data_IF_742918039711
#
_entry.id   IF_742918039711
#
_cell.length_a   1.000
_cell.length_b   1.000
_cell.length_c   1.000
_cell.angle_alpha   90.00
_cell.angle_beta   90.00
_cell.angle_gamma   90.00
#
_symmetry.space_group_name_H-M   'P 1'
#
loop_
_entity.id
_entity.type
_entity.pdbx_description
1 polymer ?
#
# COMPACT_ATOMS: atom_id res chain seq x y z
N UNK A 1 -54.54 -15.38 -3.36
CA UNK A 1 -53.20 -15.14 -3.36
C UNK A 1 -53.28 -14.15 -1.77
N UNK A 2 -54.28 -13.86 -1.33
CA UNK A 2 -54.28 -13.36 -0.24
C UNK A 2 -54.42 -14.07 0.79
N UNK A 3 -54.51 -15.25 1.22
CA UNK A 3 -54.15 -15.86 2.18
C UNK A 3 -52.61 -16.25 2.86
N UNK A 4 -51.99 -16.15 1.91
CA UNK A 4 -50.56 -16.37 2.07
C UNK A 4 -49.74 -14.92 2.61
N UNK A 5 -50.10 -14.19 1.99
CA UNK A 5 -49.34 -11.87 2.77
C UNK A 5 -49.89 -11.93 4.18
N UNK A 6 -51.25 -12.79 4.56
CA UNK A 6 -51.73 -12.27 6.12
C UNK A 6 -50.84 -13.19 7.38
N UNK A 7 -50.64 -14.40 6.74
CA UNK A 7 -49.72 -15.63 7.26
C UNK A 7 -48.70 -15.09 7.71
N UNK A 8 -47.69 -14.81 6.31
CA UNK A 8 -46.20 -13.85 6.80
C UNK A 8 -46.39 -12.67 7.20
N UNK A 9 -47.47 -11.79 7.58
CA UNK A 9 -47.04 -10.62 8.48
C UNK A 9 -48.03 -10.72 10.02
N UNK A 10 -48.29 -12.27 10.25
CA UNK A 10 -48.30 -12.33 11.42
C UNK A 10 -47.37 -13.42 11.94
N UNK A 11 -46.54 -14.00 11.56
CA UNK A 11 -45.33 -14.36 11.78
C UNK A 11 -44.19 -13.41 11.99
N UNK A 12 -43.82 -12.38 11.45
CA UNK A 12 -43.18 -11.37 11.19
C UNK A 12 -43.36 -10.30 12.79
N UNK A 13 -44.81 -9.82 12.98
CA UNK A 13 -45.07 -9.71 14.07
C UNK A 13 -44.98 -10.45 15.57
N UNK A 14 -45.13 -11.79 15.23
CA UNK A 14 -45.16 -12.34 16.35
C UNK A 14 -43.58 -12.69 16.73
N UNK A 15 -42.64 -12.98 15.39
CA UNK A 15 -41.19 -13.07 15.55
C UNK A 15 -40.68 -11.89 16.58
N UNK A 16 -40.94 -10.46 16.37
CA UNK A 16 -40.43 -9.22 16.46
C UNK A 16 -40.80 -8.99 18.06
N UNK A 17 -42.39 -9.39 18.20
CA UNK A 17 -42.84 -9.78 20.19
C UNK A 17 -41.89 -10.51 20.78
N UNK A 18 -41.68 -11.71 20.22
CA UNK A 18 -40.37 -12.27 21.29
C UNK A 18 -39.39 -12.04 21.24
N UNK A 19 -38.69 -11.12 20.32
CA UNK A 19 -37.87 -10.64 20.56
C UNK A 19 -37.08 -9.32 21.12
N UNK A 20 -38.54 -8.82 21.15
CA UNK A 20 -38.38 -7.61 22.24
C UNK A 20 -38.66 -8.15 23.83
N UNK A 21 -39.51 -9.24 24.21
CA UNK A 21 -39.43 -9.55 25.11
C UNK A 21 -38.44 -10.31 26.01
N UNK A 22 -37.33 -11.19 24.93
CA UNK A 22 -36.47 -11.44 25.11
C UNK A 22 -35.28 -10.29 25.54
N UNK A 23 -35.11 -9.50 24.82
CA UNK A 23 -34.09 -8.40 24.89
C UNK A 23 -34.42 -7.55 26.50
N UNK A 24 -36.00 -7.29 26.80
CA UNK A 24 -36.78 -6.79 28.15
C UNK A 24 -36.34 -7.98 29.40
N UNK A 25 -35.70 -8.82 29.29
CA UNK A 25 -35.45 -9.98 30.16
C UNK A 25 -34.14 -10.42 30.33
N UNK A 26 -33.02 -9.66 29.79
CA UNK A 26 -31.68 -9.60 29.79
C UNK A 26 -31.46 -8.57 30.90
N UNK A 27 -30.79 -8.69 32.12
CA UNK A 27 -30.41 -8.61 33.19
C UNK A 27 -29.52 -7.26 32.87
N UNK A 28 -29.53 -6.05 33.80
CA UNK A 28 -28.78 -5.06 33.17
C UNK A 28 -27.17 -4.87 33.47
N UNK A 29 -27.41 -6.06 34.45
CA UNK A 29 -26.03 -6.38 34.59
C UNK A 29 -25.40 -7.41 33.55
N UNK A 30 -25.83 -8.27 32.40
CA UNK A 30 -25.52 -8.49 31.53
C UNK A 30 -25.41 -7.38 30.53
N UNK A 31 -26.28 -6.51 30.13
CA UNK A 31 -25.94 -5.58 29.00
C UNK A 31 -24.32 -5.11 29.56
N UNK A 32 -24.31 -4.54 31.00
CA UNK A 32 -23.07 -4.19 31.08
C UNK A 32 -21.80 -4.80 30.80
N UNK A 33 -21.99 -5.74 31.03
CA UNK A 33 -20.87 -6.74 30.59
C UNK A 33 -20.33 -6.78 29.33
N UNK A 34 -21.63 -7.12 28.65
CA UNK A 34 -21.48 -7.39 27.25
C UNK A 34 -20.63 -5.84 26.31
N UNK A 35 -21.15 -4.54 26.95
CA UNK A 35 -20.48 -3.26 26.64
C UNK A 35 -18.97 -3.45 27.07
N UNK A 36 -18.79 -3.80 28.22
CA UNK A 36 -17.19 -3.85 28.40
C UNK A 36 -16.73 -4.74 28.07
N UNK A 37 -16.68 -5.84 27.74
CA UNK A 37 -16.18 -6.88 26.47
C UNK A 37 -15.99 -6.12 25.47
N UNK A 38 -17.14 -6.00 25.10
CA UNK A 38 -16.79 -5.01 23.91
C UNK A 38 -15.75 -3.70 23.39
N UNK A 39 -15.80 -3.36 24.65
CA UNK A 39 -14.83 -2.06 24.51
C UNK A 39 -13.43 -2.49 24.82
N UNK A 40 -13.61 -3.63 25.75
CA UNK A 40 -11.89 -4.22 26.41
C UNK A 40 -11.06 -5.12 24.70
N UNK A 41 -12.10 -5.64 23.95
CA UNK A 41 -11.87 -6.28 22.92
C UNK A 41 -11.17 -5.00 22.02
N UNK A 42 -12.37 -3.49 21.60
CA UNK A 42 -11.86 -3.01 20.85
C UNK A 42 -10.68 -2.25 21.10
N UNK A 43 -10.01 -1.96 22.43
CA UNK A 43 -8.68 -1.52 23.00
C UNK A 43 -7.67 -2.47 22.61
N UNK A 44 -7.94 -3.74 23.10
CA UNK A 44 -7.15 -4.71 22.77
C UNK A 44 -6.39 -4.83 21.61
N UNK A 45 -7.77 -4.89 20.69
CA UNK A 45 -7.52 -4.76 19.05
C UNK A 45 -6.93 -4.09 18.23
N UNK A 46 -6.66 -2.70 18.96
CA UNK A 46 -6.14 -0.89 18.43
C UNK A 46 -4.90 -1.53 18.88
N UNK A 47 -4.06 -1.90 20.17
CA UNK A 47 -3.05 -2.40 20.90
C UNK A 47 -2.35 -2.51 19.85
N UNK A 48 -2.98 -4.13 19.43
CA UNK A 48 -2.37 -5.40 18.89
C UNK A 48 -2.22 -4.58 17.33
N UNK A 49 -3.05 -3.98 17.03
CA UNK A 49 -3.16 -3.27 15.19
C UNK A 49 -1.66 -2.55 15.18
N UNK A 50 -1.52 -1.33 16.18
CA UNK A 50 -0.48 -0.57 16.47
C UNK A 50 0.79 -1.08 16.65
N UNK A 51 1.02 -2.22 17.37
CA UNK A 51 2.18 -3.02 17.62
C UNK A 51 2.64 -3.53 16.24
N UNK A 52 1.82 -4.30 15.65
CA UNK A 52 2.24 -4.77 14.37
C UNK A 52 2.29 -4.33 13.46
N UNK A 53 2.05 -2.63 13.54
CA UNK A 53 1.92 -1.34 12.65
C UNK A 53 3.33 -0.85 12.61
N UNK A 54 3.74 -0.86 13.70
CA UNK A 54 5.42 0.05 14.18
C UNK A 54 6.21 -0.28 13.31
N UNK A 55 7.09 -1.32 12.13
CA UNK A 55 7.58 -1.68 11.82
C UNK A 55 7.04 -1.29 10.38
N UNK A 56 5.79 -1.27 10.15
CA UNK A 56 5.68 -0.76 8.43
C UNK A 56 6.59 0.60 7.60
N UNK A 57 6.93 -0.37 6.51
CA UNK A 57 7.78 0.74 5.92
C UNK A 57 7.80 0.46 4.15
N UNK A 58 7.66 1.52 3.55
CA UNK A 58 7.80 1.58 2.11
C UNK A 58 8.89 1.82 1.69
N UNK A 59 9.97 1.17 1.55
CA UNK A 59 11.18 1.62 1.25
C UNK A 59 12.08 1.11 -0.43
N UNK A 60 13.01 2.04 -0.84
CA UNK A 60 13.68 1.48 -1.86
C UNK A 60 14.83 0.87 -1.22
N UNK A 61 15.62 0.18 -1.78
CA UNK A 61 16.69 -0.58 -1.10
C UNK A 61 17.90 -0.03 -1.95
N UNK A 62 19.19 0.38 -1.75
CA UNK A 62 20.11 0.28 -2.86
C UNK A 62 19.78 1.82 -2.98
N UNK A 63 20.47 2.43 -4.12
CA UNK A 63 20.71 4.21 -4.35
C UNK A 63 19.74 4.40 -5.06
N UNK A 64 19.12 5.44 -4.80
CA UNK A 64 18.14 6.01 -5.83
C UNK A 64 17.56 7.34 -6.29
N UNK A 65 19.00 8.18 -7.07
CA UNK A 65 19.25 8.93 -7.70
C UNK A 65 21.23 8.13 -7.93
N UNK A 66 20.60 7.60 -9.63
CA UNK A 66 21.44 7.84 -10.53
C UNK A 66 22.21 8.83 -11.38
N UNK A 67 23.76 9.46 -11.37
CA UNK A 67 24.24 10.37 -12.47
C UNK A 67 24.85 9.12 -13.06
N UNK A 68 24.87 9.35 -14.27
CA UNK A 68 24.87 8.67 -15.73
C UNK A 68 25.52 9.38 -17.09
N UNK A 69 26.94 9.68 -17.20
CA UNK A 69 27.71 9.84 -18.20
C UNK A 69 26.91 9.60 -19.75
N UNK A 70 27.02 10.98 -20.50
CA UNK A 70 26.46 10.56 -21.61
C UNK A 70 27.33 10.38 -22.45
N UNK A 71 27.06 8.78 -23.39
CA UNK A 71 28.22 8.66 -24.11
C UNK A 71 27.70 8.28 -25.21
N UNK A 72 27.49 9.34 -26.26
CA UNK A 72 27.23 9.66 -27.87
C UNK A 72 27.40 7.99 -28.20
N UNK A 73 26.02 7.22 -29.11
CA UNK A 73 26.36 6.05 -29.86
C UNK A 73 27.22 5.13 -28.56
N UNK A 74 27.26 5.26 -27.48
CA UNK A 74 27.27 4.09 -26.14
C UNK A 74 26.47 3.16 -26.15
N UNK A 75 26.79 2.02 -25.61
CA UNK A 75 25.91 0.76 -24.99
C UNK A 75 24.96 1.68 -24.37
N UNK A 76 23.51 1.12 -23.56
CA UNK A 76 22.45 1.39 -22.72
C UNK A 76 23.56 0.93 -21.85
N UNK A 77 22.78 1.98 -20.54
CA UNK A 77 23.19 1.42 -19.24
C UNK A 77 22.20 0.37 -18.74
N UNK A 78 22.68 -0.97 -18.31
CA UNK A 78 21.62 -1.84 -17.80
C UNK A 78 21.32 -2.04 -16.23
N UNK A 79 20.65 -1.54 -15.89
CA UNK A 79 20.20 -1.70 -14.56
C UNK A 79 19.32 -2.80 -13.84
N UNK A 80 19.99 -3.48 -12.83
CA UNK A 80 19.40 -4.75 -12.06
C UNK A 80 18.75 -3.72 -10.96
N UNK A 81 17.36 -3.81 -10.67
CA UNK A 81 16.35 -3.61 -9.45
C UNK A 81 16.98 -4.45 -8.35
N UNK A 82 17.37 -3.72 -7.40
CA UNK A 82 18.12 -4.21 -5.91
C UNK A 82 17.13 -4.16 -4.84
N UNK A 83 15.67 -3.98 -5.32
CA UNK A 83 14.24 -4.50 -4.50
C UNK A 83 14.03 -3.02 -3.90
N UNK A 84 12.46 -3.43 -3.37
CA UNK A 84 11.97 -2.80 -2.91
C UNK A 84 11.41 -3.29 -1.61
N UNK A 85 10.93 -2.87 -0.49
CA UNK A 85 10.34 -3.25 1.15
C UNK A 85 9.07 -2.39 1.12
N UNK A 86 8.11 -3.14 1.10
CA UNK A 86 7.13 -2.94 1.66
C UNK A 86 6.29 -3.62 2.77
N UNK A 87 6.08 -2.93 3.58
CA UNK A 87 5.24 -3.90 4.77
C UNK A 87 4.01 -3.07 5.31
N UNK A 88 2.64 -3.62 5.39
CA UNK A 88 1.38 -2.91 5.99
C UNK A 88 1.05 -3.86 6.83
N UNK A 89 0.85 -3.00 8.18
CA UNK A 89 0.20 -3.76 9.30
C UNK A 89 0.97 -5.27 9.47
N UNK A 90 2.49 -5.14 9.30
CA UNK A 90 3.28 -6.21 9.91
C UNK A 90 3.72 -7.38 8.44
N UNK A 91 2.38 -7.25 7.57
CA UNK A 91 2.73 -7.93 6.55
C UNK A 91 3.25 -7.81 5.28
N UNK A 92 4.26 -8.49 4.92
CA UNK A 92 4.67 -8.17 3.58
C UNK A 92 3.95 -7.90 2.56
N UNK A 93 4.01 -6.61 2.06
CA UNK A 93 3.43 -6.05 0.80
C UNK A 93 3.57 -6.48 -0.75
N UNK A 94 4.67 -6.97 -0.22
CA UNK A 94 5.59 -6.70 -2.04
C UNK A 94 4.88 -6.95 -3.37
N UNK A 95 3.42 -7.70 -2.82
CA UNK A 95 2.70 -8.63 -4.18
C UNK A 95 1.65 -7.59 -4.51
N UNK A 96 1.48 -6.41 -4.09
CA UNK A 96 0.81 -5.50 -3.88
C UNK A 96 1.74 -4.16 -4.72
N UNK A 97 3.04 -4.33 -4.64
CA UNK A 97 3.04 -3.48 -5.21
C UNK A 97 3.08 -3.12 -7.26
N UNK A 98 3.22 -2.17 -7.33
CA UNK A 98 3.15 -1.31 -8.60
C UNK A 98 4.11 -0.99 -9.21
N UNK A 99 4.33 -1.19 -10.71
CA UNK A 99 5.97 -0.36 -11.12
C UNK A 99 5.42 0.36 -12.32
N UNK A 100 5.57 1.56 -12.38
CA UNK A 100 5.22 2.33 -13.43
C UNK A 100 6.18 3.09 -13.70
N UNK A 101 7.13 2.79 -15.46
CA UNK A 101 8.50 3.17 -15.58
C UNK A 101 8.08 2.97 -17.42
N UNK A 102 8.59 4.16 -18.37
CA UNK A 102 8.85 4.45 -19.30
C UNK A 102 10.04 3.28 -19.95
N UNK A 103 11.24 2.80 -19.27
CA UNK A 103 11.99 1.93 -19.35
C UNK A 103 11.65 1.01 -19.80
N UNK A 104 12.43 0.11 -20.97
CA UNK A 104 12.26 -0.92 -21.47
C UNK A 104 13.21 -2.18 -20.49
N UNK A 105 12.93 -3.46 -20.66
CA UNK A 105 13.48 -4.27 -19.56
C UNK A 105 14.13 -5.13 -20.79
N UNK A 106 15.28 -5.79 -20.59
CA UNK A 106 16.07 -6.64 -21.39
C UNK A 106 15.32 -7.98 -20.98
N UNK A 107 15.84 -9.36 -21.53
CA UNK A 107 15.25 -10.86 -21.40
C UNK A 107 15.93 -10.89 -19.93
N UNK A 108 16.92 -10.71 -19.14
CA UNK A 108 17.27 -10.77 -17.62
C UNK A 108 16.56 -10.08 -16.47
N UNK A 109 15.73 -9.26 -17.07
CA UNK A 109 14.46 -8.48 -16.60
C UNK A 109 15.30 -6.81 -15.86
N UNK A 110 16.32 -6.39 -16.79
CA UNK A 110 17.43 -5.11 -16.37
C UNK A 110 16.53 -4.21 -17.59
N UNK A 111 16.37 -3.05 -16.65
CA UNK A 111 15.99 -1.80 -17.29
C UNK A 111 17.04 -1.20 -17.64
N UNK A 112 16.66 -0.75 -19.18
CA UNK A 112 17.27 -0.69 -20.46
C UNK A 112 17.53 1.54 -20.06
N UNK A 113 18.78 1.41 -19.71
CA UNK A 113 18.52 3.13 -19.70
C UNK A 113 19.54 3.86 -20.77
N UNK A 114 19.32 4.50 -22.48
CA UNK A 114 19.78 5.06 -23.12
C UNK A 114 20.72 6.17 -22.58
N UNK A 115 21.79 6.08 -22.84
CA UNK A 115 23.27 7.22 -22.46
C UNK A 115 23.34 7.92 -23.72
N UNK A 116 22.39 7.29 -24.96
CA UNK A 116 23.01 8.03 -26.25
C UNK A 116 22.20 10.06 -26.14
N UNK A 117 21.88 10.45 -24.84
CA UNK A 117 20.98 11.57 -25.05
C UNK A 117 21.01 11.93 -23.39
N UNK A 118 21.18 12.94 -23.28
CA UNK A 118 20.48 13.98 -22.06
C UNK A 118 19.12 13.50 -21.75
N UNK A 119 18.84 13.22 -20.53
CA UNK A 119 17.30 12.97 -19.82
C UNK A 119 17.47 12.30 -18.26
N UNK A 120 16.12 12.42 -18.01
CA UNK A 120 15.64 12.31 -16.61
C UNK A 120 15.09 10.71 -16.48
N UNK A 121 15.20 9.83 -16.24
CA UNK A 121 14.45 8.69 -16.59
C UNK A 121 13.98 7.85 -15.28
N UNK A 122 12.91 6.99 -14.84
CA UNK A 122 12.52 7.21 -13.49
C UNK A 122 11.65 5.71 -13.41
N UNK A 123 11.63 4.95 -12.12
CA UNK A 123 11.08 4.20 -12.06
C UNK A 123 9.62 4.51 -10.52
N UNK A 124 8.76 4.34 -10.68
CA UNK A 124 8.14 4.52 -9.83
C UNK A 124 7.20 3.41 -9.46
N UNK A 125 7.62 3.36 -8.21
CA UNK A 125 6.57 2.58 -7.06
C UNK A 125 5.82 2.72 -6.16
N UNK A 126 4.27 2.27 -6.63
CA UNK A 126 3.40 2.39 -5.24
C UNK A 126 3.01 0.76 -4.95
N UNK A 127 2.47 1.60 -3.58
CA UNK A 127 1.87 -0.07 -2.77
C UNK A 127 0.43 0.30 -2.74
N UNK A 128 -0.96 -0.55 -2.92
CA UNK A 128 -2.23 -0.62 -2.34
C UNK A 128 -2.12 -1.05 -1.09
N UNK A 129 -2.25 -0.06 0.24
CA UNK A 129 -1.89 -0.06 1.65
C UNK A 129 -2.61 1.12 2.17
N UNK A 130 -3.20 1.04 3.28
CA UNK A 130 -4.27 2.22 3.46
C UNK A 130 -3.07 3.12 4.49
N UNK A 131 -2.04 2.46 4.61
CA UNK A 131 -1.32 3.58 5.39
C UNK A 131 -0.27 3.95 4.58
N UNK A 132 -0.11 3.48 3.43
CA UNK A 132 0.58 4.47 2.12
C UNK A 132 -0.31 4.62 1.19
N UNK A 133 -0.27 6.12 0.36
CA UNK A 133 -1.21 6.57 -0.29
C UNK A 133 -1.72 8.72 0.06
N UNK A 134 -2.62 9.00 -0.81
CA UNK A 134 -2.94 10.72 -0.45
C UNK A 134 -3.49 10.69 1.00
N UNK A 135 -4.32 9.93 1.01
CA UNK A 135 -4.92 9.92 2.26
C UNK A 135 -4.40 9.39 3.68
N UNK A 136 -3.27 8.45 3.33
CA UNK A 136 -2.61 7.93 4.22
C UNK A 136 -2.02 8.72 5.89
N UNK A 137 -2.05 8.01 6.70
CA UNK A 137 -1.33 9.15 7.92
C UNK A 137 -0.28 9.32 7.44
N UNK A 138 0.74 8.88 6.86
CA UNK A 138 2.29 8.33 6.28
C UNK A 138 2.55 9.66 5.48
N UNK A 139 1.47 9.95 4.59
CA UNK A 139 1.63 10.60 3.05
C UNK A 139 2.53 10.10 1.97
N UNK A 140 3.03 9.02 2.20
CA UNK A 140 3.27 8.24 1.78
C UNK A 140 3.15 7.55 0.05
N UNK A 141 2.97 8.23 -1.12
CA UNK A 141 2.13 8.38 -2.21
C UNK A 141 3.15 7.01 -2.88
N UNK A 142 3.94 7.35 -3.24
CA UNK A 142 4.96 6.82 -3.71
C UNK A 142 6.49 6.88 -3.91
N UNK A 143 7.40 5.50 -4.29
CA UNK A 143 8.89 5.98 -4.60
C UNK A 143 9.36 5.94 -5.91
N UNK A 144 10.40 6.91 -5.75
CA UNK A 144 10.76 6.76 -7.53
C UNK A 144 12.42 6.95 -7.36
N UNK A 145 13.06 6.11 -8.26
CA UNK A 145 14.12 5.41 -8.37
C UNK A 145 14.26 6.60 -9.72
N UNK A 146 15.65 7.48 -10.04
CA UNK A 146 15.81 8.45 -11.15
C UNK A 146 17.03 8.35 -11.32
N UNK A 147 17.07 8.26 -12.94
CA UNK A 147 18.82 8.38 -13.14
C UNK A 147 18.68 9.46 -14.36
N UNK A 148 19.90 9.84 -13.97
CA UNK A 148 19.96 11.45 -14.52
C UNK A 148 21.25 10.81 -15.57
N UNK A 149 21.02 11.30 -17.22
CA UNK A 149 22.13 11.37 -18.28
C UNK A 149 22.49 12.79 -18.52
N UNK A 150 23.41 12.87 -18.01
CA UNK A 150 24.51 14.34 -18.15
C UNK A 150 25.44 13.97 -19.19
N UNK A 151 25.82 15.28 -20.12
CA UNK A 151 26.95 15.83 -20.91
C UNK A 151 28.11 15.77 -19.41
N UNK A 152 28.74 14.68 -19.71
CA UNK A 152 30.14 14.97 -19.25
C UNK A 152 31.12 16.30 -20.18
N UNK A 153 30.96 17.69 -19.52
CA UNK A 153 31.60 18.99 -19.82
C UNK A 153 33.23 18.47 -19.87
N UNK A 154 33.81 18.10 -21.03
CA UNK A 154 35.75 17.81 -21.19
C UNK A 154 36.22 19.40 -20.83
N UNK A 155 36.26 19.21 -18.92
CA UNK A 155 37.24 20.16 -18.79
C UNK A 155 38.30 20.71 -19.72
N UNK A 156 37.94 21.60 -20.43
CA UNK A 156 39.31 22.02 -21.76
C UNK A 156 40.34 22.60 -20.95
N UNK A 157 40.97 21.77 -20.46
CA UNK A 157 42.61 21.79 -19.99
C UNK A 157 43.24 22.78 -21.10
N UNK A 158 43.00 23.97 -21.25
CA UNK A 158 44.15 24.60 -22.40
C UNK A 158 45.35 24.90 -21.56
N UNK A 159 46.16 24.14 -21.71
CA UNK A 159 47.58 24.57 -21.32
C UNK A 159 48.41 25.92 -22.25
#
# INVERSE_FOLDING_TARGET
MAAKKTTQQTVEKTAKRYAKKAVKRIHTATKVLVVLTLLVGIAAGAVVCLHFSKNDRFVLQGQTVFSIDMVEGGAPYLYTEEGVEAYCFGLDASSKLMVETDLQQDAAGRYIIPVDKEGVYTIVYTVDCLKFGEKAPNGVIKRIRTFTVIATEEDGIYG
#
